data_IF_666190778190
#
_entry.id   IF_666190778190
#
_cell.length_a   1.000
_cell.length_b   1.000
_cell.length_c   1.000
_cell.angle_alpha   90.00
_cell.angle_beta   90.00
_cell.angle_gamma   90.00
#
_symmetry.space_group_name_H-M   'P 1'
#
loop_
_entity.id
_entity.type
_entity.pdbx_description
1 polymer ?
#
# COMPACT_ATOMS: atom_id res chain seq x y z
N UNK A 1 -9.39 -27.43 -0.86
CA UNK A 1 -8.89 -25.99 -0.64
C UNK A 1 -7.25 -25.70 -0.29
N UNK A 2 -6.84 -26.78 0.87
CA UNK A 2 -5.63 -26.50 1.05
C UNK A 2 -4.22 -26.57 0.51
N UNK A 3 -4.72 -27.38 -0.99
CA UNK A 3 -4.04 -26.99 -1.98
C UNK A 3 -3.25 -25.96 -3.28
N UNK A 4 -4.64 -25.09 -3.11
CA UNK A 4 -4.42 -24.35 -3.73
C UNK A 4 -4.09 -22.89 -3.11
N UNK A 5 -3.89 -23.08 -1.95
CA UNK A 5 -3.50 -21.74 -1.31
C UNK A 5 -1.82 -21.84 -1.28
N UNK A 6 -1.24 -23.33 -0.94
CA UNK A 6 0.41 -23.25 -1.04
C UNK A 6 0.62 -23.00 -2.59
N UNK A 7 -0.02 -23.24 -3.35
CA UNK A 7 0.39 -22.90 -5.17
C UNK A 7 0.57 -21.47 -5.12
N UNK A 8 -0.74 -20.46 -4.82
CA UNK A 8 -0.58 -19.26 -4.87
C UNK A 8 0.46 -18.73 -4.17
N UNK A 9 0.94 -19.27 -3.04
CA UNK A 9 1.77 -18.92 -2.05
C UNK A 9 3.22 -18.56 -2.54
N UNK A 10 3.99 -19.65 -3.44
CA UNK A 10 4.64 -19.88 -4.25
C UNK A 10 4.97 -18.85 -5.85
N UNK A 11 3.91 -18.72 -6.53
CA UNK A 11 3.67 -17.25 -7.45
C UNK A 11 3.96 -16.03 -6.71
N UNK A 12 3.34 -15.76 -5.59
CA UNK A 12 3.64 -14.56 -4.84
C UNK A 12 5.26 -14.68 -4.40
N UNK A 13 5.57 -15.61 -3.76
CA UNK A 13 6.97 -15.13 -3.70
C UNK A 13 8.20 -15.40 -5.05
N UNK A 14 7.84 -15.95 -5.96
CA UNK A 14 8.32 -15.45 -7.54
C UNK A 14 8.44 -13.50 -7.34
N UNK A 15 6.87 -13.43 -7.53
CA UNK A 15 6.61 -11.67 -7.88
C UNK A 15 7.65 -11.24 -7.23
N UNK A 16 7.22 -11.37 -5.60
CA UNK A 16 7.99 -10.45 -4.80
C UNK A 16 9.53 -10.42 -4.84
N UNK A 17 9.93 -11.71 -5.42
CA UNK A 17 11.25 -11.70 -5.82
C UNK A 17 12.11 -11.13 -7.03
N UNK A 18 11.36 -11.05 -8.03
CA UNK A 18 11.56 -10.54 -8.93
C UNK A 18 11.19 -8.92 -9.37
N UNK A 19 9.96 -8.28 -8.67
CA UNK A 19 9.48 -7.12 -8.62
C UNK A 19 9.79 -6.33 -6.81
N UNK A 20 9.51 -7.22 -6.22
CA UNK A 20 9.90 -6.47 -4.92
C UNK A 20 8.67 -6.08 -4.46
N UNK A 21 7.94 -7.02 -4.40
CA UNK A 21 6.54 -6.77 -4.25
C UNK A 21 5.68 -7.20 -2.92
N UNK A 22 5.21 -6.81 -1.95
CA UNK A 22 4.59 -7.40 -0.80
C UNK A 22 3.48 -7.77 -0.34
N UNK A 23 3.13 -8.99 0.12
CA UNK A 23 1.81 -9.19 0.27
C UNK A 23 1.20 -9.36 1.68
N UNK A 24 -0.08 -8.55 1.82
CA UNK A 24 -0.95 -8.57 3.62
C UNK A 24 -1.59 -9.49 2.97
N UNK A 25 -1.93 -10.22 4.08
CA UNK A 25 -3.50 -10.64 4.05
C UNK A 25 -4.25 -9.82 5.20
N UNK A 26 -5.22 -9.59 4.63
CA UNK A 26 -6.26 -8.41 5.88
C UNK A 26 -7.41 -9.35 6.26
N UNK A 27 -7.57 -8.78 7.59
CA UNK A 27 -8.56 -9.54 8.66
C UNK A 27 -9.93 -8.80 8.51
N UNK A 28 -10.86 -8.82 7.99
CA UNK A 28 -12.05 -7.95 7.61
C UNK A 28 -12.37 -8.01 9.32
N UNK A 29 -12.66 -9.15 10.19
CA UNK A 29 -13.21 -8.59 11.02
C UNK A 29 -12.48 -7.81 12.24
N UNK A 30 -11.11 -8.28 12.37
CA UNK A 30 -10.28 -7.49 13.07
C UNK A 30 -9.05 -7.11 12.44
N UNK A 31 -8.56 -5.59 11.92
CA UNK A 31 -7.94 -5.16 11.47
C UNK A 31 -6.51 -5.38 12.03
N UNK A 32 -6.34 -5.47 13.19
CA UNK A 32 -5.18 -5.76 14.47
C UNK A 32 -4.87 -7.68 13.77
N UNK A 33 -5.42 -8.15 13.19
CA UNK A 33 -4.94 -9.79 13.42
C UNK A 33 -4.67 -9.59 11.75
N UNK A 34 -4.11 -8.68 10.80
CA UNK A 34 -4.17 -8.76 9.61
C UNK A 34 -2.80 -8.85 9.77
N UNK A 35 -1.86 -9.71 8.55
CA UNK A 35 -0.47 -9.86 8.75
C UNK A 35 -0.02 -9.83 7.33
N UNK A 36 1.11 -9.40 7.63
CA UNK A 36 2.42 -9.27 6.38
C UNK A 36 3.23 -10.91 5.84
N UNK A 37 2.61 -11.23 4.74
CA UNK A 37 3.01 -13.02 4.54
C UNK A 37 3.94 -12.88 4.05
N UNK A 38 4.26 -11.51 3.02
CA UNK A 38 5.66 -11.66 2.44
C UNK A 38 5.87 -9.75 2.16
N UNK A 39 6.88 -9.40 2.60
CA UNK A 39 7.88 -8.12 3.19
C UNK A 39 7.53 -7.34 2.02
N UNK A 40 7.63 -6.48 1.31
CA UNK A 40 8.12 -5.78 0.30
C UNK A 40 9.11 -5.27 0.54
N UNK A 41 9.72 -5.11 -0.55
CA UNK A 41 11.27 -4.67 -0.42
C UNK A 41 11.20 -2.97 -0.40
N UNK A 42 11.97 -2.27 0.16
CA UNK A 42 11.95 -0.79 0.53
C UNK A 42 13.34 -0.75 -0.54
N UNK A 43 12.19 0.44 -1.55
CA UNK A 43 13.07 1.57 -2.64
C UNK A 43 13.33 2.54 -1.60
N UNK A 44 14.69 3.07 -2.10
CA UNK A 44 15.30 4.52 -1.70
C UNK A 44 13.76 5.55 -2.46
N UNK A 45 14.18 5.15 -3.77
CA UNK A 45 13.32 6.27 -4.51
C UNK A 45 12.15 5.29 -4.76
N UNK A 46 11.11 6.84 -5.05
CA UNK A 46 9.94 6.26 -5.88
C UNK A 46 9.93 6.25 -7.50
N UNK A 47 9.20 5.06 -7.79
CA UNK A 47 9.30 4.91 -9.32
C UNK A 47 7.58 5.86 -9.50
N UNK A 48 8.45 7.13 -10.15
CA UNK A 48 7.91 7.78 -10.54
C UNK A 48 6.82 7.53 -12.04
N UNK A 49 7.23 6.75 -12.63
CA UNK A 49 6.62 6.37 -14.24
C UNK A 49 5.65 5.52 -13.60
N UNK A 50 5.49 4.21 -12.62
CA UNK A 50 3.93 3.74 -11.89
C UNK A 50 3.31 4.72 -11.55
N UNK A 51 3.65 5.77 -10.47
CA UNK A 51 2.88 6.71 -10.39
C UNK A 51 2.00 7.63 -10.87
N UNK A 52 2.64 8.30 -11.77
CA UNK A 52 2.17 8.62 -13.33
C UNK A 52 1.40 7.97 -13.59
N UNK A 53 1.58 6.87 -14.20
CA UNK A 53 0.29 5.93 -14.66
C UNK A 53 -1.32 5.88 -13.84
N UNK A 54 -0.47 5.57 -12.42
CA UNK A 54 -1.97 5.46 -11.43
C UNK A 54 -2.57 6.68 -11.20
N UNK A 55 -2.10 7.66 -11.59
CA UNK A 55 -2.54 9.16 -11.76
C UNK A 55 -3.47 8.96 -12.26
N UNK A 56 -3.39 8.78 -13.62
CA UNK A 56 -4.11 9.08 -15.03
C UNK A 56 -5.52 7.95 -14.64
N UNK A 57 -5.35 6.42 -14.29
CA UNK A 57 -5.90 5.66 -14.02
C UNK A 57 -6.86 6.02 -12.92
N UNK A 58 -6.38 6.41 -11.84
CA UNK A 58 -7.51 6.53 -10.42
C UNK A 58 -7.16 7.80 -10.19
N UNK A 59 -8.35 8.39 -10.10
CA UNK A 59 -8.59 9.92 -9.89
C UNK A 59 -7.92 10.29 -8.53
N UNK A 60 -8.79 8.97 -7.03
CA UNK A 60 -8.49 9.23 -5.61
C UNK A 60 -7.10 8.79 -5.14
N UNK A 61 -5.88 8.31 -6.21
CA UNK A 61 -4.51 8.22 -5.88
C UNK A 61 -4.06 9.94 -6.59
N UNK A 62 -4.63 10.41 -7.57
CA UNK A 62 -4.54 11.62 -7.50
C UNK A 62 -4.55 12.81 -6.50
N UNK A 63 -5.68 12.27 -6.31
CA UNK A 63 -6.30 13.27 -4.67
C UNK A 63 -5.31 13.22 -3.38
N UNK A 64 -4.35 11.61 -3.44
CA UNK A 64 -4.00 11.32 -2.39
C UNK A 64 -2.53 11.72 -2.07
N UNK A 65 -1.98 11.91 -3.89
CA UNK A 65 -0.34 13.03 -4.16
C UNK A 65 -0.75 14.41 -3.60
N UNK A 66 -1.96 14.83 -3.94
CA UNK A 66 -2.05 16.38 -3.56
C UNK A 66 -2.30 16.49 -2.23
N UNK A 67 -2.61 15.77 -1.20
CA UNK A 67 -3.04 15.53 0.19
C UNK A 67 -1.10 15.43 0.67
N UNK A 68 -0.80 14.61 0.23
CA UNK A 68 0.69 14.37 0.24
C UNK A 68 1.91 15.93 -0.01
N UNK A 69 1.46 16.27 -1.26
CA UNK A 69 2.03 18.13 -1.67
C UNK A 69 1.65 18.38 -0.77
N UNK A 70 0.11 19.35 0.26
CA UNK A 70 -0.26 19.91 0.18
C UNK A 70 0.67 19.60 2.00
N UNK A 71 0.78 18.84 2.85
CA UNK A 71 1.26 18.17 3.89
C UNK A 71 2.58 19.11 3.87
N UNK A 72 3.42 18.38 2.93
CA UNK A 72 5.32 19.32 2.65
C UNK A 72 4.87 20.41 2.41
N UNK A 73 3.88 20.85 2.04
CA UNK A 73 4.02 22.49 1.90
C UNK A 73 4.14 23.04 3.52
N UNK A 74 2.58 22.73 4.22
CA UNK A 74 2.46 23.73 4.71
C UNK A 74 2.48 23.06 6.31
N UNK A 75 2.97 21.94 6.63
CA UNK A 75 2.92 20.62 7.65
C UNK A 75 1.49 20.73 8.40
N UNK A 76 0.47 20.86 7.65
CA UNK A 76 -0.82 20.73 8.35
C UNK A 76 -1.41 19.18 7.96
N UNK A 77 -2.04 19.00 9.16
CA UNK A 77 -2.19 17.56 8.77
C UNK A 77 -4.11 17.90 8.85
N UNK A 78 -4.70 16.74 8.10
CA UNK A 78 -6.13 17.19 8.03
C UNK A 78 -6.84 16.25 8.63
N UNK A 79 -7.35 16.27 10.01
CA UNK A 79 -8.07 15.68 10.96
C UNK A 79 -9.25 14.90 10.59
N UNK A 80 -9.54 15.56 9.86
CA UNK A 80 -10.64 15.13 9.31
C UNK A 80 -10.52 13.45 8.50
N UNK A 81 -9.27 13.09 7.99
CA UNK A 81 -8.77 12.72 7.37
C UNK A 81 -8.43 11.15 8.43
N UNK A 82 -8.35 11.34 9.39
CA UNK A 82 -7.86 10.35 10.59
C UNK A 82 -8.66 10.14 11.75
N UNK A 83 -10.17 9.41 11.31
CA UNK A 83 -10.99 9.10 12.19
C UNK A 83 -10.65 8.64 13.73
N UNK A 84 -10.21 9.36 14.87
CA UNK A 84 -10.19 8.77 16.26
C UNK A 84 -8.92 8.82 16.52
N UNK A 85 -7.96 9.96 16.38
CA UNK A 85 -6.42 10.06 16.39
C UNK A 85 -6.12 11.56 16.48
N UNK A 86 -7.24 12.76 16.78
CA UNK A 86 -6.60 13.62 17.71
C UNK A 86 -7.48 13.85 19.09
N UNK A 87 -7.22 14.47 20.30
CA UNK A 87 -7.19 13.70 21.29
C UNK A 87 -8.44 14.79 21.79
#
# INVERSE_FOLDING_TARGET
MKLKVLITLKELRILSSLHGIGFIRLTKENASESEIIIPAKKRSDIDWNTANRLVEENKDFLYYIKLIRQFYQTGEMRPSDWNHMCP
#
